data_IF_582941333069
#
_entry.id   IF_582941333069
#
_cell.length_a   1.000
_cell.length_b   1.000
_cell.length_c   1.000
_cell.angle_alpha   90.00
_cell.angle_beta   90.00
_cell.angle_gamma   90.00
#
_symmetry.space_group_name_H-M   'P 1'
#
loop_
_entity.id
_entity.type
_entity.pdbx_description
1 polymer ?
#
# COMPACT_ATOMS: atom_id res chain seq x y z
N UNK A 1 6.54 -7.61 2.37
CA UNK A 1 7.57 -6.56 2.64
C UNK A 1 8.05 -5.70 3.59
N UNK A 2 9.50 -5.89 3.87
CA UNK A 2 10.32 -5.26 5.00
C UNK A 2 10.36 -3.91 4.73
N UNK A 3 9.82 -3.19 5.51
CA UNK A 3 10.15 -1.95 5.87
C UNK A 3 10.46 -0.95 6.95
N UNK A 4 12.00 -0.81 6.87
CA UNK A 4 13.37 -0.10 7.63
C UNK A 4 13.71 1.43 7.78
N UNK A 5 13.65 2.04 8.68
CA UNK A 5 14.53 3.55 9.21
C UNK A 5 16.15 3.45 9.11
N UNK A 6 16.62 1.86 9.23
CA UNK A 6 17.60 1.86 8.86
C UNK A 6 18.33 0.97 7.76
N UNK A 7 19.09 1.98 7.34
CA UNK A 7 20.09 1.74 5.62
C UNK A 7 20.23 0.55 5.50
N UNK A 8 20.67 -0.45 6.18
CA UNK A 8 21.27 -2.14 6.11
C UNK A 8 19.79 -2.85 7.27
N UNK A 9 19.61 -4.25 6.68
CA UNK A 9 18.43 -5.24 7.51
C UNK A 9 19.36 -6.59 8.30
N UNK A 10 20.17 -6.36 9.61
CA UNK A 10 20.74 -7.63 10.00
C UNK A 10 20.30 -8.97 9.78
N UNK A 11 21.11 -9.82 9.27
CA UNK A 11 21.18 -11.16 8.30
C UNK A 11 20.36 -11.23 7.35
N UNK A 12 20.16 -9.55 6.32
CA UNK A 12 19.88 -10.01 4.70
C UNK A 12 21.17 -9.18 4.01
N UNK A 13 21.23 -9.38 2.99
CA UNK A 13 21.74 -8.89 2.00
C UNK A 13 21.15 -7.51 1.02
N UNK A 14 21.46 -6.86 0.71
CA UNK A 14 20.91 -5.96 -0.31
C UNK A 14 21.01 -6.75 -1.71
N UNK A 15 20.72 -7.27 -2.56
CA UNK A 15 21.12 -7.99 -3.99
C UNK A 15 21.15 -7.24 -4.93
N UNK A 16 19.65 -6.08 -4.92
CA UNK A 16 19.64 -5.07 -5.79
C UNK A 16 18.73 -3.80 -4.92
N UNK A 17 19.14 -2.64 -5.83
CA UNK A 17 18.67 -1.33 -5.40
C UNK A 17 17.90 -1.05 -6.32
N UNK A 18 16.63 -0.44 -7.06
CA UNK A 18 15.32 -0.21 -7.79
C UNK A 18 14.91 1.40 -7.35
N UNK A 19 15.97 1.80 -6.83
CA UNK A 19 16.01 3.15 -6.49
C UNK A 19 14.88 3.94 -5.61
N UNK A 20 14.61 5.00 -5.64
CA UNK A 20 13.71 5.60 -4.68
C UNK A 20 12.14 5.56 -4.54
N UNK A 21 11.78 5.44 -3.67
CA UNK A 21 10.03 5.28 -3.23
C UNK A 21 9.29 6.17 -2.55
N UNK A 22 8.16 6.53 -2.72
CA UNK A 22 7.44 7.57 -1.74
C UNK A 22 6.16 7.72 -2.22
N UNK A 23 5.37 7.81 -1.34
CA UNK A 23 3.98 7.95 -0.85
C UNK A 23 4.05 8.85 -0.10
N UNK A 24 3.14 10.35 -1.10
CA UNK A 24 2.61 11.19 -0.34
C UNK A 24 0.65 11.63 -0.54
N UNK A 25 0.33 11.77 0.56
CA UNK A 25 -1.23 12.01 0.84
C UNK A 25 -1.20 13.61 1.53
N UNK A 26 -2.05 14.44 1.09
CA UNK A 26 -2.84 15.67 1.28
C UNK A 26 -3.76 15.52 1.73
N UNK A 27 -4.06 16.34 3.44
CA UNK A 27 -5.36 16.02 3.99
C UNK A 27 -5.89 17.91 3.96
N UNK A 28 -6.95 18.04 4.09
CA UNK A 28 -7.22 19.01 4.05
C UNK A 28 -7.95 19.28 5.78
N UNK A 29 -8.26 20.25 6.25
CA UNK A 29 -8.42 20.53 8.19
C UNK A 29 -9.74 21.65 7.46
N UNK A 30 -10.40 21.46 6.61
CA UNK A 30 -11.64 22.15 6.39
C UNK A 30 -12.82 21.33 6.37
N UNK A 31 -13.60 21.34 8.09
CA UNK A 31 -14.69 20.71 8.43
C UNK A 31 -14.51 20.61 9.78
N UNK A 32 -13.46 21.25 10.65
CA UNK A 32 -13.17 21.07 11.73
C UNK A 32 -13.86 22.54 12.13
N UNK A 33 -14.68 23.34 11.47
CA UNK A 33 -15.10 24.20 12.24
C UNK A 33 -15.89 24.44 13.50
N UNK A 34 -15.49 25.41 14.41
CA UNK A 34 -16.20 25.08 15.52
C UNK A 34 -16.25 24.23 16.85
N UNK A 35 -14.40 24.34 17.43
CA UNK A 35 -14.96 24.23 18.63
C UNK A 35 -15.58 25.71 19.62
N UNK A 36 -16.93 25.83 19.37
CA UNK A 36 -17.56 26.20 20.37
C UNK A 36 -17.92 26.12 21.37
N UNK A 37 -16.77 26.68 22.74
CA UNK A 37 -16.67 26.26 24.10
C UNK A 37 -18.41 25.80 24.65
N UNK A 38 -19.36 25.79 23.81
CA UNK A 38 -20.34 24.98 24.44
C UNK A 38 -21.14 23.76 23.98
N UNK A 39 -20.34 22.97 22.86
CA UNK A 39 -20.73 21.76 22.02
C UNK A 39 -19.34 20.91 22.20
N UNK A 40 -19.99 19.79 23.25
CA UNK A 40 -18.64 18.97 23.13
C UNK A 40 -18.68 17.92 21.79
N UNK A 41 -16.79 16.99 21.52
CA UNK A 41 -17.33 16.87 20.14
C UNK A 41 -18.37 15.54 19.30
N UNK A 42 -19.08 16.15 18.24
CA UNK A 42 -19.74 15.44 18.01
C UNK A 42 -19.90 14.13 17.58
N UNK A 43 -20.47 12.73 18.57
CA UNK A 43 -20.36 11.47 18.57
C UNK A 43 -20.14 10.96 16.37
N UNK A 44 -18.86 11.35 16.25
CA UNK A 44 -18.79 10.69 14.61
C UNK A 44 -17.66 11.45 13.90
N UNK A 45 -17.35 12.26 14.66
CA UNK A 45 -16.27 13.20 13.55
C UNK A 45 -14.84 12.48 14.34
N UNK A 46 -14.20 12.01 13.54
CA UNK A 46 -12.78 11.55 13.72
C UNK A 46 -11.71 12.56 14.25
N UNK A 47 -10.98 12.42 15.67
CA UNK A 47 -10.20 12.63 16.36
C UNK A 47 -9.21 13.55 15.33
N UNK A 48 -8.63 14.48 15.52
CA UNK A 48 -7.38 15.36 14.24
C UNK A 48 -6.21 14.05 14.92
N UNK A 49 -5.87 13.49 15.76
CA UNK A 49 -5.30 12.30 15.80
C UNK A 49 -5.19 11.06 15.28
N UNK A 50 -6.86 10.50 15.06
CA UNK A 50 -7.00 9.65 14.15
C UNK A 50 -6.90 9.81 12.57
N UNK A 51 -7.44 11.04 12.30
CA UNK A 51 -7.01 11.73 11.02
C UNK A 51 -5.19 11.79 10.55
N UNK A 52 -3.94 12.39 11.83
CA UNK A 52 -2.88 12.21 11.15
C UNK A 52 -2.59 10.25 11.26
N UNK A 53 -3.33 9.50 12.10
CA UNK A 53 -2.55 7.96 11.83
C UNK A 53 -3.29 7.79 10.40
N UNK A 54 -4.12 8.17 10.04
CA UNK A 54 -5.04 7.79 8.87
C UNK A 54 -4.03 8.43 7.45
N UNK A 55 -3.55 9.30 7.33
CA UNK A 55 -2.84 9.93 6.46
C UNK A 55 -1.52 9.35 6.71
N UNK A 56 -0.97 9.22 7.70
CA UNK A 56 0.49 8.45 7.16
C UNK A 56 0.52 6.56 7.36
N UNK A 57 -0.76 6.32 8.09
CA UNK A 57 -0.92 4.73 6.89
C UNK A 57 -1.57 5.09 5.39
N UNK A 58 -1.72 6.05 4.60
CA UNK A 58 -2.09 6.03 3.76
C UNK A 58 -0.88 6.70 2.85
N UNK A 59 -0.16 6.94 3.67
CA UNK A 59 1.33 7.54 2.68
C UNK A 59 2.30 6.39 2.51
N UNK A 60 2.50 5.45 3.87
CA UNK A 60 2.77 4.04 3.58
C UNK A 60 2.20 3.04 2.48
N UNK A 61 1.04 3.21 2.11
CA UNK A 61 0.62 2.03 1.86
C UNK A 61 0.87 2.81 -0.05
N UNK A 62 0.96 3.75 0.01
CA UNK A 62 1.40 4.43 -1.44
C UNK A 62 2.53 4.16 -1.69
N UNK A 63 3.59 4.11 -0.72
CA UNK A 63 5.27 3.81 -0.88
C UNK A 63 4.94 2.20 -1.12
N UNK A 64 4.71 1.51 -0.52
CA UNK A 64 4.40 -0.03 -0.31
C UNK A 64 3.97 -0.26 -1.95
N UNK A 65 2.74 0.42 -2.72
CA UNK A 65 2.82 -0.62 -3.79
C UNK A 65 3.49 0.01 -4.53
N UNK A 66 4.36 1.34 -4.73
CA UNK A 66 5.47 1.81 -5.74
C UNK A 66 6.52 0.97 -5.76
N UNK A 67 6.95 0.78 -4.11
CA UNK A 67 8.20 -0.37 -4.51
C UNK A 67 7.80 -1.76 -4.57
N UNK A 68 6.19 -2.36 -4.43
CA UNK A 68 5.96 -3.72 -4.82
C UNK A 68 5.79 -3.51 -6.55
N UNK A 69 5.29 -2.72 -7.42
CA UNK A 69 5.33 -2.29 -8.40
C UNK A 69 6.93 -2.43 -9.41
N UNK A 70 7.82 -1.99 -8.54
CA UNK A 70 9.18 -1.91 -9.12
C UNK A 70 9.90 -3.04 -8.80
N UNK A 71 9.20 -4.36 -8.17
CA UNK A 71 9.80 -5.52 -7.51
C UNK A 71 10.40 -5.33 -6.35
N UNK A 72 10.18 -4.55 -5.69
CA UNK A 72 10.95 -4.78 -4.72
C UNK A 72 10.51 -6.11 -3.26
N UNK A 73 10.88 -6.24 -2.72
CA UNK A 73 10.69 -7.07 -0.84
C UNK A 73 11.04 -6.33 -0.35
N UNK A 74 12.13 -4.87 -0.04
CA UNK A 74 11.98 -4.34 0.86
C UNK A 74 12.35 -2.33 0.65
N UNK A 75 11.87 -1.65 1.93
CA UNK A 75 12.29 -0.25 1.85
C UNK A 75 13.35 -0.45 3.09
N UNK A 76 14.73 0.38 2.56
CA UNK A 76 15.71 0.62 3.64
C UNK A 76 15.46 2.45 3.74
N UNK A 77 16.42 2.58 4.82
CA UNK A 77 16.49 4.25 4.98
C UNK A 77 15.02 5.12 5.19
N UNK A 78 13.93 4.20 5.47
CA UNK A 78 12.39 4.78 5.12
C UNK A 78 12.79 5.93 6.19
N UNK A 79 12.06 6.82 6.09
CA UNK A 79 11.69 8.74 6.44
C UNK A 79 9.99 9.12 6.21
N UNK A 80 9.69 9.94 7.05
CA UNK A 80 8.69 10.40 7.33
C UNK A 80 8.54 11.87 7.51
N UNK A 81 7.79 12.61 6.55
CA UNK A 81 8.11 13.74 6.47
C UNK A 81 6.46 14.95 6.71
N UNK A 82 6.41 15.72 7.35
CA UNK A 82 5.21 16.66 7.24
C UNK A 82 5.38 17.97 6.88
N UNK A 83 4.61 17.94 6.10
CA UNK A 83 4.72 19.14 5.44
C UNK A 83 3.28 20.41 5.17
N UNK A 84 3.39 21.46 6.07
CA UNK A 84 2.16 22.65 5.71
C UNK A 84 2.52 23.11 4.27
N UNK A 85 1.73 22.56 3.64
CA UNK A 85 1.03 23.51 2.20
C UNK A 85 0.11 24.66 2.21
N UNK A 86 -0.63 25.00 3.15
CA UNK A 86 -1.54 26.00 3.49
C UNK A 86 -2.16 25.52 4.65
N UNK A 87 -2.57 27.28 5.64
CA UNK A 87 -3.37 27.04 6.63
C UNK A 87 -3.58 25.98 7.24
N UNK A 88 -4.65 25.27 6.55
CA UNK A 88 -5.39 24.20 6.68
C UNK A 88 -5.11 23.12 5.55
N UNK A 89 -4.12 22.59 5.17
CA UNK A 89 -3.68 22.11 4.28
C UNK A 89 -2.14 21.51 4.38
N UNK A 90 -2.57 19.87 4.90
CA UNK A 90 -1.24 19.23 5.73
C UNK A 90 -0.72 18.10 4.44
N UNK A 91 0.50 18.11 3.98
CA UNK A 91 1.03 16.68 3.31
C UNK A 91 1.98 15.78 4.60
N UNK A 92 1.47 14.38 4.34
CA UNK A 92 2.12 13.27 4.86
C UNK A 92 2.96 12.85 3.82
N UNK A 93 4.66 12.68 3.78
CA UNK A 93 4.72 12.11 2.66
C UNK A 93 6.11 10.75 3.47
N UNK A 94 5.73 9.44 3.37
CA UNK A 94 6.67 8.35 3.45
C UNK A 94 7.47 8.34 2.16
N UNK A 95 8.82 8.51 1.99
CA UNK A 95 9.57 7.49 1.30
C UNK A 95 11.38 7.01 1.75
N UNK A 96 11.58 6.23 0.64
CA UNK A 96 12.93 5.46 1.36
C UNK A 96 13.63 4.79 -0.24
N UNK A 97 14.65 4.11 0.18
CA UNK A 97 15.19 3.19 -1.41
C UNK A 97 14.34 1.98 -1.21
N UNK A 98 13.79 1.71 -2.56
CA UNK A 98 13.34 0.24 -3.37
C UNK A 98 14.56 -0.35 -2.88
N UNK A 99 14.53 -1.88 -2.46
CA UNK A 99 15.70 -2.76 -2.63
C UNK A 99 15.09 -4.38 -2.63
N UNK A 100 15.77 -4.78 -3.48
CA UNK A 100 15.56 -6.54 -3.15
C UNK A 100 16.65 -6.94 -1.79
N UNK A 101 16.26 -7.66 -0.68
CA UNK A 101 16.60 -8.60 0.20
C UNK A 101 16.52 -9.91 0.29
N UNK A 102 17.74 -10.40 0.61
CA UNK A 102 18.17 -12.26 0.01
C UNK A 102 18.65 -12.38 1.60
N UNK A 103 17.86 -13.33 2.53
CA UNK A 103 17.63 -13.43 3.63
C UNK A 103 19.37 -14.58 3.70
N UNK A 104 20.18 -14.06 4.95
CA UNK A 104 21.65 -14.94 4.91
C UNK A 104 21.13 -15.89 5.51
N UNK A 105 22.04 -16.98 4.81
CA UNK A 105 21.90 -18.53 5.63
C UNK A 105 21.96 -19.16 6.44
N UNK A 106 22.10 -19.82 7.45
CA UNK A 106 22.64 -20.39 8.62
C UNK A 106 23.75 -20.37 8.36
N UNK A 107 25.24 -20.36 9.34
CA UNK A 107 26.86 -19.98 8.98
C UNK A 107 27.31 -19.16 8.18
N UNK A 108 26.40 -18.44 7.42
CA UNK A 108 26.90 -16.89 6.32
C UNK A 108 27.06 -16.03 7.74
N UNK A 109 28.34 -15.61 7.16
CA UNK A 109 28.96 -14.09 7.80
C UNK A 109 27.48 -13.27 7.83
N UNK A 110 27.02 -12.98 9.39
CA UNK A 110 26.35 -11.82 9.71
C UNK A 110 24.57 -12.32 9.51
N UNK A 111 24.79 -13.66 9.54
CA UNK A 111 23.73 -14.22 9.57
C UNK A 111 22.81 -13.84 11.25
N UNK A 112 21.98 -14.05 10.85
CA UNK A 112 21.11 -13.91 11.94
C UNK A 112 19.77 -14.92 12.40
N UNK A 113 19.53 -15.45 13.82
CA UNK A 113 18.28 -16.77 13.68
C UNK A 113 17.15 -16.16 13.14
N UNK A 114 16.09 -14.80 12.51
CA UNK A 114 15.52 -14.82 12.13
C UNK A 114 15.57 -15.17 10.57
N UNK A 115 17.01 -14.68 10.21
CA UNK A 115 17.41 -14.92 8.63
C UNK A 115 17.83 -16.18 8.26
N UNK A 116 18.31 -17.10 8.63
CA UNK A 116 18.51 -18.45 9.27
C UNK A 116 17.16 -19.05 8.99
N UNK A 117 16.08 -18.84 9.40
CA UNK A 117 14.83 -19.46 9.38
C UNK A 117 14.28 -19.46 8.28
N UNK A 118 14.20 -17.63 7.95
CA UNK A 118 13.57 -17.47 6.65
C UNK A 118 14.43 -17.82 5.43
N UNK A 119 15.77 -18.21 4.97
CA UNK A 119 16.52 -18.47 4.15
C UNK A 119 16.31 -20.25 4.31
N UNK A 120 15.26 -20.91 5.23
CA UNK A 120 14.97 -22.44 5.12
C UNK A 120 14.03 -22.76 4.33
N UNK A 121 13.01 -21.10 4.69
CA UNK A 121 11.31 -21.28 4.42
C UNK A 121 11.53 -21.28 2.57
N UNK A 122 12.60 -20.04 2.14
CA UNK A 122 12.55 -19.52 0.98
C UNK A 122 13.31 -20.81 -0.09
N UNK A 123 14.36 -21.57 0.63
CA UNK A 123 14.52 -22.89 -0.39
C UNK A 123 14.01 -23.94 -0.10
N UNK A 124 12.97 -23.83 0.07
CA UNK A 124 12.25 -24.94 0.52
C UNK A 124 11.86 -26.61 -0.16
N UNK A 125 13.11 -27.60 -0.40
CA UNK A 125 13.44 -28.89 -0.25
C UNK A 125 11.78 -29.33 0.96
N UNK A 126 11.59 -30.75 0.94
CA UNK A 126 10.63 -31.23 1.59
C UNK A 126 10.79 -31.75 3.24
N UNK A 127 10.55 -30.33 4.15
CA UNK A 127 10.99 -30.69 5.29
C UNK A 127 10.74 -29.94 6.42
N UNK A 128 9.72 -28.49 5.98
CA UNK A 128 9.63 -27.73 6.79
C UNK A 128 8.13 -27.58 7.65
N UNK A 129 8.72 -27.16 8.69
CA UNK A 129 7.46 -27.98 9.95
C UNK A 129 6.35 -26.79 9.44
N UNK A 130 5.26 -26.85 8.93
CA UNK A 130 4.30 -25.80 8.66
C UNK A 130 4.19 -25.03 9.67
N UNK A 131 4.96 -23.74 9.96
CA UNK A 131 4.29 -22.59 10.56
C UNK A 131 2.05 -22.72 10.73
N UNK A 132 1.89 -22.97 12.07
CA UNK A 132 0.29 -22.54 12.10
C UNK A 132 0.34 -21.40 11.65
N UNK A 133 -1.41 -21.32 11.01
CA UNK A 133 -1.81 -20.43 10.74
C UNK A 133 -1.95 -19.36 11.03
N UNK A 134 -1.83 -17.99 10.88
CA UNK A 134 -1.55 -16.81 12.33
C UNK A 134 -3.15 -16.71 12.71
N UNK A 135 -3.47 -17.07 14.13
CA UNK A 135 -4.27 -17.10 14.20
C UNK A 135 -4.87 -15.67 14.42
N UNK A 136 -5.82 -15.79 14.53
CA UNK A 136 -6.93 -14.19 14.51
C UNK A 136 -7.01 -14.04 15.58
N UNK A 137 -6.44 -12.46 15.43
CA UNK A 137 -7.03 -11.62 16.85
C UNK A 137 -7.51 -11.66 17.46
N UNK A 138 -7.94 -12.08 18.82
CA UNK A 138 -9.02 -11.92 19.41
C UNK A 138 -10.41 -11.34 19.43
N UNK A 139 -9.97 -10.11 18.76
CA UNK A 139 -11.19 -9.09 18.67
C UNK A 139 -11.86 -9.48 17.37
N UNK A 140 -11.29 -10.07 15.93
CA UNK A 140 -12.21 -10.82 15.17
C UNK A 140 -13.37 -11.01 15.63
N UNK A 141 -14.51 -10.82 16.24
CA UNK A 141 -15.88 -11.34 16.93
C UNK A 141 -16.40 -12.26 15.53
N UNK A 142 -17.50 -13.14 15.69
CA UNK A 142 -17.87 -13.67 14.63
C UNK A 142 -18.23 -13.44 13.45
N UNK A 143 -17.57 -13.21 12.48
CA UNK A 143 -18.71 -12.78 11.19
C UNK A 143 -19.97 -13.08 10.74
N UNK A 144 -21.12 -12.18 10.41
CA UNK A 144 -22.77 -12.79 10.90
C UNK A 144 -22.38 -14.01 9.76
N UNK A 145 -23.32 -14.71 10.26
CA UNK A 145 -23.75 -15.99 9.80
C UNK A 145 -23.92 -15.95 8.61
N UNK A 146 -23.16 -16.74 7.84
CA UNK A 146 -23.30 -17.28 6.39
C UNK A 146 -24.23 -17.46 6.16
N UNK A 147 -25.66 -16.85 5.19
CA UNK A 147 -26.58 -17.17 4.51
C UNK A 147 -26.21 -18.95 3.95
N UNK A 148 -27.74 -19.66 4.28
CA UNK A 148 -27.61 -21.02 3.68
C UNK A 148 -27.36 -20.78 2.11
N UNK A 149 -26.45 -21.93 1.20
CA UNK A 149 -25.54 -22.03 0.23
C UNK A 149 -26.73 -22.09 -0.55
N UNK A 150 -27.51 -21.01 -1.47
CA UNK A 150 -28.10 -20.83 -2.09
C UNK A 150 -28.00 -21.58 -3.46
N UNK A 151 -28.53 -22.81 -3.35
CA UNK A 151 -27.84 -23.50 -4.82
C UNK A 151 -27.96 -22.60 -5.86
N UNK A 152 -26.96 -22.52 -6.68
CA UNK A 152 -27.00 -21.49 -7.75
C UNK A 152 -27.20 -22.59 -9.05
N UNK A 153 -28.50 -22.56 -9.50
CA UNK A 153 -28.78 -23.23 -10.89
C UNK A 153 -27.59 -22.52 -11.86
N UNK A 154 -26.94 -23.20 -12.74
CA UNK A 154 -26.15 -22.58 -13.59
C UNK A 154 -26.96 -21.64 -14.60
N UNK A 155 -26.56 -19.98 -14.87
CA UNK A 155 -26.99 -19.17 -15.46
C UNK A 155 -27.00 -19.83 -17.23
N UNK A 156 -28.53 -20.09 -17.72
CA UNK A 156 -28.57 -20.37 -19.06
C UNK A 156 -27.82 -19.81 -19.81
N UNK A 157 -27.04 -19.99 -20.92
CA UNK A 157 -26.37 -19.26 -21.86
C UNK A 157 -26.89 -17.81 -22.27
N UNK A 158 -25.87 -17.09 -22.32
CA UNK A 158 -26.31 -15.78 -22.97
C UNK A 158 -26.19 -15.61 -24.43
N UNK A 159 -27.11 -14.58 -24.60
CA UNK A 159 -26.92 -14.73 -26.22
C UNK A 159 -25.69 -13.93 -26.54
N UNK A 160 -25.29 -14.18 -27.44
CA UNK A 160 -23.75 -13.67 -28.34
C UNK A 160 -24.04 -12.07 -28.66
N UNK A 161 -23.26 -11.68 -28.27
CA UNK A 161 -22.79 -9.86 -28.57
C UNK A 161 -22.86 -9.26 -30.09
N UNK A 162 -23.81 -8.57 -30.19
CA UNK A 162 -23.97 -7.97 -31.64
C UNK A 162 -22.96 -7.45 -32.07
N UNK A 163 -22.59 -7.58 -33.30
CA UNK A 163 -21.44 -7.13 -34.09
C UNK A 163 -20.71 -5.92 -34.11
N UNK A 164 -19.62 -5.41 -33.93
CA UNK A 164 -18.81 -3.96 -34.25
C UNK A 164 -19.91 -3.28 -34.81
N UNK A 165 -19.79 -2.15 -34.60
CA UNK A 165 -19.99 -0.61 -35.88
C UNK A 165 -18.91 -0.71 -36.33
N UNK A 166 -18.66 -0.17 -37.75
CA UNK A 166 -18.18 0.45 -38.48
C UNK A 166 -17.37 1.62 -38.29
N UNK A 167 -16.08 1.80 -38.02
CA UNK A 167 -14.75 2.66 -37.64
C UNK A 167 -15.86 4.71 -38.05
N UNK A 168 -16.11 5.70 -37.04
CA UNK A 168 -16.31 6.93 -37.61
C UNK A 168 -15.08 7.44 -38.22
N UNK A 169 -15.53 8.27 -39.23
CA UNK A 169 -14.35 9.14 -39.99
C UNK A 169 -13.62 9.64 -39.17
N UNK A 170 -12.28 9.96 -38.97
CA UNK A 170 -11.65 11.06 -38.51
C UNK A 170 -12.45 12.36 -38.95
N UNK A 171 -12.32 13.54 -37.36
CA UNK A 171 -12.60 14.97 -37.50
C UNK A 171 -12.11 15.37 -38.65
N UNK A 172 -12.63 16.53 -39.41
CA UNK A 172 -11.97 16.92 -39.93
C UNK A 172 -11.19 18.31 -39.38
N UNK A 173 -10.26 18.53 -40.21
CA UNK A 173 -9.00 19.61 -39.76
C UNK A 173 -9.76 20.96 -38.95
N UNK A 174 -9.14 21.05 -38.26
CA UNK A 174 -9.45 22.27 -36.79
C UNK A 174 -8.60 23.19 -37.30
N UNK A 175 -8.98 24.46 -37.57
CA UNK A 175 -8.28 25.62 -37.95
C UNK A 175 -6.38 26.10 -36.77
N UNK A 176 -6.24 26.21 -37.12
CA UNK A 176 -4.96 26.72 -36.06
C UNK A 176 -4.77 28.44 -35.99
N UNK A 177 -4.67 28.78 -34.78
CA UNK A 177 -4.53 30.16 -34.43
C UNK A 177 -3.75 30.83 -35.01
N UNK A 178 -4.31 32.01 -35.55
CA UNK A 178 -2.56 32.56 -36.30
C UNK A 178 -1.69 33.32 -34.73
N UNK A 179 -0.44 33.12 -35.27
CA UNK A 179 0.98 33.12 -34.80
C UNK A 179 1.18 35.00 -34.62
N UNK A 180 1.09 35.46 -33.60
CA UNK A 180 1.21 36.77 -33.20
C UNK A 180 2.46 37.39 -33.38
N UNK A 181 3.38 38.37 -33.76
CA UNK A 181 4.50 38.75 -33.88
C UNK A 181 4.80 40.01 -32.25
#
# INVERSE_FOLDING_TARGET
MIIVTTDEVAGYEIVEVLGETMGAVAYNNYGWGSYTASDGPAAGTATRETLVQQCRAAAMNRLWIEAAERGANAVVGMRYDLSQLAEQLVEACAYGTAVVLRPRAEGEPGATPQSARQARQTNGGPGAPSQPPPTSPPWLGAGPPQPPPTGHQAPTSMPAPPAPRPAAEPPGDWPLPPHSQ
#
